data_IF_929993716432
#
_entry.id   IF_929993716432
#
_cell.length_a   1.000
_cell.length_b   1.000
_cell.length_c   1.000
_cell.angle_alpha   90.00
_cell.angle_beta   90.00
_cell.angle_gamma   90.00
#
_symmetry.space_group_name_H-M   'P 1'
#
loop_
_entity.id
_entity.type
_entity.pdbx_description
1 polymer ?
#
# COMPACT_ATOMS: atom_id res chain seq x y z
N UNK A 1 -13.76 8.07 -7.19
CA UNK A 1 -12.79 8.68 -8.78
C UNK A 1 -12.03 9.66 -8.57
N UNK A 2 -10.75 9.79 -8.89
CA UNK A 2 -9.61 10.47 -8.89
C UNK A 2 -10.02 11.78 -8.81
N UNK A 3 -9.93 12.37 -8.33
CA UNK A 3 -10.16 13.73 -8.81
C UNK A 3 -9.04 14.97 -9.99
N UNK A 4 -9.58 15.76 -10.58
CA UNK A 4 -8.60 16.40 -11.19
C UNK A 4 -7.00 16.61 -10.55
N UNK A 5 -7.31 17.11 -9.20
CA UNK A 5 -5.86 17.53 -8.92
C UNK A 5 -4.95 16.59 -8.39
N UNK A 6 -5.84 15.37 -7.90
CA UNK A 6 -5.64 14.03 -7.53
C UNK A 6 -4.12 14.02 -8.66
N UNK A 7 -4.39 13.78 -9.68
CA UNK A 7 -4.12 13.71 -11.14
C UNK A 7 -3.05 13.95 -11.45
N UNK A 8 -3.13 15.89 -11.21
CA UNK A 8 -2.08 17.06 -11.46
C UNK A 8 -0.40 16.71 -9.66
N UNK A 9 -1.07 16.23 -8.89
CA UNK A 9 -0.19 16.23 -8.06
C UNK A 9 0.59 14.53 -8.09
N UNK A 10 0.21 13.64 -9.32
CA UNK A 10 0.62 12.38 -8.77
C UNK A 10 1.64 12.79 -10.08
N UNK A 11 0.95 13.77 -11.07
CA UNK A 11 2.27 14.00 -12.28
C UNK A 11 2.91 14.78 -11.96
N UNK A 12 3.09 16.02 -11.19
CA UNK A 12 4.32 16.48 -10.67
C UNK A 12 5.15 16.22 -9.89
N UNK A 13 4.61 15.21 -8.80
CA UNK A 13 5.56 14.45 -7.82
C UNK A 13 6.75 13.48 -9.16
N UNK A 14 5.66 12.68 -9.93
CA UNK A 14 6.15 11.65 -11.10
C UNK A 14 7.92 12.63 -11.42
N UNK A 15 7.36 13.90 -12.45
CA UNK A 15 8.18 15.21 -12.56
C UNK A 15 9.35 14.74 -11.93
N UNK A 16 9.18 15.27 -10.21
CA UNK A 16 10.36 15.60 -9.15
C UNK A 16 11.00 14.64 -9.34
N UNK A 17 10.29 13.05 -9.32
CA UNK A 17 10.97 11.88 -9.46
C UNK A 17 11.95 11.99 -10.37
N UNK A 18 11.50 12.38 -11.70
CA UNK A 18 12.35 12.07 -12.65
C UNK A 18 13.88 13.18 -13.14
N UNK A 19 12.88 14.50 -12.40
CA UNK A 19 13.43 15.65 -12.41
C UNK A 19 14.79 15.53 -11.69
N UNK A 20 15.30 14.89 -10.17
CA UNK A 20 16.55 14.93 -9.72
C UNK A 20 17.25 14.45 -9.98
N UNK A 21 18.81 14.90 -10.26
CA UNK A 21 19.72 14.34 -10.89
C UNK A 21 20.17 13.28 -9.75
N UNK A 22 20.18 12.03 -10.99
CA UNK A 22 21.34 10.95 -10.11
C UNK A 22 22.17 11.77 -9.11
N UNK A 23 22.55 11.28 -8.13
CA UNK A 23 23.18 11.72 -6.94
C UNK A 23 24.41 10.97 -7.67
N UNK A 24 25.70 11.81 -7.67
CA UNK A 24 27.29 11.27 -8.32
C UNK A 24 27.17 9.70 -7.73
N UNK A 25 26.87 8.59 -8.77
CA UNK A 25 26.84 7.31 -8.21
C UNK A 25 27.43 6.76 -7.38
N UNK A 26 27.55 6.59 -6.01
CA UNK A 26 28.21 5.43 -5.40
C UNK A 26 27.92 4.29 -6.09
N UNK A 27 29.37 2.78 -5.84
CA UNK A 27 28.78 2.02 -6.39
C UNK A 27 27.47 1.61 -6.38
N UNK A 28 26.70 0.75 -7.33
CA UNK A 28 25.37 0.96 -7.19
C UNK A 28 25.23 -0.46 -5.91
N UNK A 29 24.13 -0.11 -5.38
CA UNK A 29 23.69 -0.91 -4.09
C UNK A 29 22.85 -2.53 -4.49
N UNK A 30 22.95 -2.34 -6.27
CA UNK A 30 22.49 -3.89 -7.30
C UNK A 30 21.27 -3.78 -6.71
N UNK A 31 20.43 -4.91 -7.16
CA UNK A 31 19.37 -5.84 -7.32
C UNK A 31 18.78 -6.60 -5.74
N UNK A 32 17.55 -6.12 -5.60
CA UNK A 32 17.03 -6.77 -4.14
C UNK A 32 15.56 -6.93 -4.30
N UNK A 33 15.29 -7.87 -3.32
CA UNK A 33 13.96 -8.39 -2.90
C UNK A 33 13.51 -7.37 -1.44
N UNK A 34 12.29 -7.23 -1.41
CA UNK A 34 11.95 -6.39 0.00
C UNK A 34 10.47 -7.30 0.25
N UNK A 35 10.72 -7.24 1.36
CA UNK A 35 9.41 -7.92 2.67
C UNK A 35 9.63 -6.79 3.73
N UNK A 36 7.86 -6.02 3.20
CA UNK A 36 7.95 -4.65 4.38
C UNK A 36 6.74 -4.73 5.40
N UNK A 37 6.96 -4.65 6.68
CA UNK A 37 5.74 -4.86 7.15
C UNK A 37 5.34 -3.37 7.94
N UNK A 38 3.94 -2.81 8.21
CA UNK A 38 3.77 -1.60 8.58
C UNK A 38 3.04 -1.69 9.74
N UNK A 39 3.22 -0.11 10.48
CA UNK A 39 1.57 0.06 10.86
C UNK A 39 0.87 1.14 10.38
N UNK A 40 -0.50 0.55 9.85
CA UNK A 40 -1.50 1.78 9.84
C UNK A 40 -2.21 1.78 10.70
N UNK A 41 -3.15 3.05 10.09
CA UNK A 41 -3.60 3.51 11.74
C UNK A 41 -4.41 2.66 12.23
N UNK A 42 -5.23 1.56 11.75
CA UNK A 42 -5.99 0.42 12.26
C UNK A 42 -5.46 -0.78 11.85
N UNK A 43 -4.40 -1.06 12.03
CA UNK A 43 -3.60 -2.51 11.67
C UNK A 43 -2.78 -2.92 11.05
N UNK A 44 -2.06 -3.78 10.94
CA UNK A 44 -0.45 -3.86 10.12
C UNK A 44 -1.05 -4.05 8.57
N UNK A 45 0.16 -3.68 7.74
CA UNK A 45 0.61 -3.62 6.70
C UNK A 45 1.64 -4.29 6.03
N UNK A 46 1.42 -4.76 4.71
CA UNK A 46 2.08 -5.77 4.72
C UNK A 46 2.93 -4.97 2.90
N UNK A 47 3.81 -5.31 2.63
CA UNK A 47 4.26 -5.15 1.07
C UNK A 47 5.45 -5.62 0.57
N UNK A 48 5.30 -6.24 -0.21
CA UNK A 48 6.38 -7.14 -1.39
C UNK A 48 6.94 -6.44 -2.35
N UNK A 49 8.56 -5.91 -2.25
CA UNK A 49 8.72 -5.27 -3.72
C UNK A 49 10.19 -5.46 -4.18
N UNK A 50 10.52 -5.52 -5.57
CA UNK A 50 11.81 -5.42 -6.10
C UNK A 50 12.85 -4.28 -6.53
N UNK A 51 14.12 -4.08 -6.41
CA UNK A 51 14.85 -3.22 -6.86
C UNK A 51 15.59 -3.56 -7.58
N UNK A 52 15.37 -2.96 -9.11
CA UNK A 52 16.16 -3.00 -10.70
C UNK A 52 16.68 -2.04 -10.98
N UNK A 53 18.45 -1.80 -10.46
CA UNK A 53 19.22 -0.85 -10.62
C UNK A 53 19.00 0.26 -10.05
N UNK A 54 18.32 1.36 -10.51
CA UNK A 54 17.36 2.55 -9.80
C UNK A 54 16.20 2.67 -9.08
N UNK A 55 15.35 1.90 -9.89
CA UNK A 55 14.19 1.43 -10.02
C UNK A 55 13.46 0.39 -9.07
N UNK A 56 12.18 0.19 -8.76
CA UNK A 56 12.05 -0.63 -7.95
C UNK A 56 10.27 -0.28 -7.94
N UNK A 57 9.40 -1.59 -7.67
CA UNK A 57 8.14 -1.73 -7.41
C UNK A 57 7.97 -2.30 -6.47
N UNK A 58 6.71 -2.03 -6.04
CA UNK A 58 6.21 -2.46 -4.44
C UNK A 58 4.66 -2.94 -4.83
N UNK A 59 4.57 -4.09 -3.94
CA UNK A 59 2.92 -4.35 -4.03
C UNK A 59 2.63 -4.39 -2.61
N UNK A 60 1.47 -3.76 -2.13
CA UNK A 60 1.06 -3.77 -0.80
C UNK A 60 -0.25 -3.56 -0.56
N UNK A 61 -0.09 -3.98 0.60
CA UNK A 61 -1.66 -4.50 1.06
C UNK A 61 -2.34 -4.37 2.49
N UNK A 62 -3.39 -3.39 3.07
CA UNK A 62 -3.54 -3.62 4.30
C UNK A 62 -4.97 -4.30 4.54
N UNK A 63 -4.59 -5.08 5.74
CA UNK A 63 -6.01 -5.70 5.31
C UNK A 63 -6.93 -5.24 6.20
N UNK A 64 -8.10 -5.52 6.21
CA UNK A 64 -9.69 -5.05 6.96
C UNK A 64 -9.38 -5.96 8.56
N UNK A 65 -10.01 -5.29 9.03
CA UNK A 65 -10.15 -5.81 10.80
C UNK A 65 -10.87 -7.37 11.01
N UNK A 66 -11.03 -7.47 10.01
CA UNK A 66 -11.94 -8.85 9.37
C UNK A 66 -13.63 -9.10 10.58
N UNK A 67 -13.80 -8.09 10.47
CA UNK A 67 -14.90 -8.11 11.44
C UNK A 67 -16.17 -8.62 11.12
N UNK A 68 -16.21 -8.77 9.73
CA UNK A 68 -17.40 -9.43 8.67
C UNK A 68 -17.24 -10.93 8.14
N UNK A 69 -16.53 -11.42 9.05
CA UNK A 69 -15.84 -12.84 8.23
C UNK A 69 -16.40 -13.67 7.52
N UNK A 70 -17.90 -13.80 8.05
CA UNK A 70 -18.97 -14.70 7.74
C UNK A 70 -20.12 -14.41 6.84
N UNK A 71 -19.93 -13.09 6.34
CA UNK A 71 -20.85 -12.14 5.40
C UNK A 71 -21.65 -12.89 4.76
N UNK A 72 -22.66 -12.69 4.20
CA UNK A 72 -23.38 -13.53 2.85
C UNK A 72 -23.53 -12.26 1.55
N UNK A 73 -23.63 -13.16 0.85
CA UNK A 73 -24.08 -12.72 -0.76
C UNK A 73 -25.65 -11.35 -0.53
N UNK A 74 -25.98 -10.51 -1.04
CA UNK A 74 -26.71 -9.83 -1.21
C UNK A 74 -27.15 -10.49 -2.39
N UNK A 75 -28.75 -11.06 -2.69
CA UNK A 75 -30.01 -10.57 -1.62
C UNK A 75 -30.05 -10.98 -0.64
N UNK A 76 -30.49 -10.35 0.43
CA UNK A 76 -30.74 -10.40 1.71
C UNK A 76 -32.48 -11.08 1.68
N UNK A 77 -32.76 -12.42 2.00
CA UNK A 77 -34.05 -13.33 1.90
C UNK A 77 -34.91 -12.41 2.62
N UNK A 78 -35.24 -11.62 3.67
CA UNK A 78 -35.76 -11.18 4.37
C UNK A 78 -35.96 -9.68 4.34
N UNK A 79 -37.27 -8.83 4.15
CA UNK A 79 -37.51 -7.41 3.60
C UNK A 79 -37.24 -6.73 5.43
N UNK A 80 -37.12 -7.41 6.04
CA UNK A 80 -36.84 -6.52 7.63
C UNK A 80 -35.06 -6.73 7.86
N UNK A 81 -34.36 -5.16 7.28
CA UNK A 81 -33.06 -5.97 7.90
C UNK A 81 -32.88 -4.14 8.00
N UNK A 82 -31.32 -4.11 9.14
CA UNK A 82 -30.89 -3.11 9.16
C UNK A 82 -29.53 -3.09 8.98
N UNK A 83 -28.99 -1.65 8.66
CA UNK A 83 -27.77 -1.26 8.47
C UNK A 83 -26.80 -1.66 9.30
N UNK A 84 -25.63 -2.14 9.50
CA UNK A 84 -24.35 -2.55 11.00
C UNK A 84 -23.42 -2.26 10.13
N UNK A 85 -22.95 -1.89 9.46
CA UNK A 85 -21.98 -0.99 8.26
C UNK A 85 -22.44 -0.30 7.31
N UNK A 86 -21.80 1.05 6.95
CA UNK A 86 -22.19 1.95 6.10
C UNK A 86 -20.77 1.46 5.41
N UNK A 87 -19.98 1.83 5.87
CA UNK A 87 -18.47 2.06 5.39
C UNK A 87 -17.14 1.36 5.46
N UNK A 88 -17.73 -0.34 5.54
CA UNK A 88 -16.33 -1.42 5.96
C UNK A 88 -15.77 -1.84 4.77
N UNK A 89 -14.38 -1.80 5.38
CA UNK A 89 -13.21 -2.05 4.41
C UNK A 89 -12.67 -3.22 4.80
N UNK A 90 -12.74 -4.28 3.80
CA UNK A 90 -12.40 -5.45 3.91
C UNK A 90 -11.04 -5.46 4.10
N UNK A 91 -10.19 -4.47 3.23
CA UNK A 91 -8.92 -4.17 2.47
C UNK A 91 -8.48 -3.65 2.04
N UNK A 92 -7.28 -3.22 2.12
CA UNK A 92 -6.67 -1.64 0.79
C UNK A 92 -5.74 -2.11 -0.05
N UNK A 93 -5.74 -2.58 -1.20
CA UNK A 93 -4.16 -3.17 -2.22
C UNK A 93 -3.69 -2.06 -3.16
N UNK A 94 -2.58 -2.18 -3.22
CA UNK A 94 -1.88 -1.29 -4.88
C UNK A 94 -0.10 -2.08 -4.54
N UNK A 95 -0.10 -0.39 -5.60
CA UNK A 95 1.02 -0.53 -6.13
C UNK A 95 1.92 0.56 -6.13
N UNK A 96 3.49 0.73 -5.93
CA UNK A 96 4.05 1.77 -5.31
C UNK A 96 5.13 1.50 -6.99
N UNK A 97 5.68 2.66 -7.57
CA UNK A 97 6.89 2.70 -8.46
C UNK A 97 8.04 3.50 -7.49
N UNK A 98 9.37 3.42 -7.19
CA UNK A 98 10.17 3.26 -6.37
C UNK A 98 11.22 4.05 -7.21
N UNK A 99 12.06 5.48 -6.97
CA UNK A 99 13.23 5.87 -7.19
C UNK A 99 14.44 5.69 -6.34
N UNK A 100 15.41 4.85 -6.61
CA UNK A 100 16.46 4.64 -5.42
C UNK A 100 17.90 5.42 -5.75
N UNK A 101 18.41 6.25 -4.15
CA UNK A 101 19.90 7.00 -4.70
C UNK A 101 20.42 6.10 -3.51
N UNK A 102 21.38 5.98 -3.96
CA UNK A 102 22.55 5.47 -3.41
C UNK A 102 23.43 6.67 -2.90
N UNK A 103 23.85 6.58 -1.70
CA UNK A 103 24.65 7.15 -0.92
C UNK A 103 25.82 6.45 -1.08
N UNK A 104 25.72 5.76 -0.80
CA UNK A 104 27.40 4.70 -0.38
C UNK A 104 26.93 2.82 -0.46
N UNK A 105 28.01 2.45 -0.87
CA UNK A 105 27.34 1.07 -1.20
C UNK A 105 26.69 0.33 -0.44
N UNK A 106 26.40 0.25 0.73
CA UNK A 106 25.50 -0.44 1.27
C UNK A 106 24.30 0.54 1.88
N UNK A 107 24.29 2.08 1.29
CA UNK A 107 23.40 2.40 1.86
C UNK A 107 22.46 3.09 0.95
N UNK A 108 21.29 3.20 0.64
CA UNK A 108 20.55 4.05 -0.12
C UNK A 108 18.95 4.44 0.38
N UNK A 109 18.54 5.78 -0.29
CA UNK A 109 17.35 6.07 0.32
C UNK A 109 16.28 6.04 -1.14
N UNK A 110 15.33 6.47 -0.91
CA UNK A 110 13.76 6.00 -1.80
C UNK A 110 13.03 6.71 -1.37
N UNK A 111 12.18 6.98 -2.46
CA UNK A 111 11.30 7.63 -2.54
C UNK A 111 10.20 7.03 -3.86
N UNK A 112 8.67 6.68 -3.25
CA UNK A 112 7.93 6.26 -3.94
C UNK A 112 6.64 7.01 -4.40
N UNK A 113 5.97 6.69 -5.63
CA UNK A 113 4.37 6.94 -5.87
C UNK A 113 3.58 5.64 -6.43
N UNK A 114 2.65 5.74 -5.65
CA UNK A 114 1.85 4.47 -5.89
C UNK A 114 0.17 4.75 -5.77
N UNK A 115 -0.57 3.51 -6.28
CA UNK A 115 -1.85 3.48 -6.75
C UNK A 115 -2.80 2.39 -5.82
N UNK A 116 -3.26 2.91 -4.87
CA UNK A 116 -4.37 2.00 -3.88
C UNK A 116 -5.69 1.84 -4.18
N UNK A 117 -6.51 0.58 -4.06
CA UNK A 117 -8.05 0.76 -4.29
C UNK A 117 -8.11 -0.30 -2.92
N UNK A 118 -9.01 0.55 -2.14
CA UNK A 118 -10.41 -0.05 -0.78
C UNK A 118 -11.84 -0.24 -1.80
N UNK A 119 -11.95 -1.38 -1.29
CA UNK A 119 -13.61 -1.91 -1.34
C UNK A 119 -14.50 -1.13 -0.19
N UNK A 120 -15.29 -0.69 -0.40
CA UNK A 120 -16.55 0.29 1.04
C UNK A 120 -17.82 -0.47 0.48
N UNK A 121 -17.75 -1.44 1.31
CA UNK A 121 -19.06 -2.48 1.25
C UNK A 121 -19.93 -1.84 2.43
N UNK A 122 -21.28 -1.53 2.32
CA UNK A 122 -22.50 -1.39 2.95
C UNK A 122 -22.85 -3.09 3.68
N UNK A 123 -22.74 -3.14 5.14
CA UNK A 123 -23.31 -4.54 5.76
C UNK A 123 -24.44 -3.93 6.34
N UNK A 124 -25.17 -5.78 6.02
CA UNK A 124 -27.12 -4.84 6.37
C UNK A 124 -27.19 -7.01 7.16
N UNK A 125 -27.81 -6.47 7.96
CA UNK A 125 -27.89 -7.84 9.20
C UNK A 125 -29.60 -7.77 9.23
N UNK A 126 -29.99 -9.28 8.77
CA UNK A 126 -31.27 -9.40 8.81
C UNK A 126 -31.75 -9.77 9.97
N UNK A 127 -33.35 -9.30 10.14
CA UNK A 127 -33.50 -9.23 12.10
C UNK A 127 -34.14 -10.17 12.20
N UNK A 128 -35.13 -11.53 10.99
CA UNK A 128 -35.02 -12.53 11.19
C UNK A 128 -34.23 -13.62 11.70
N UNK A 129 -33.25 -13.64 11.26
CA UNK A 129 -31.96 -14.53 11.12
C UNK A 129 -30.53 -14.02 12.00
N UNK A 130 -30.05 -12.48 11.80
CA UNK A 130 -29.08 -12.08 12.86
C UNK A 130 -28.25 -12.06 11.62
N UNK A 131 -28.36 -13.08 10.57
CA UNK A 131 -27.41 -13.11 9.39
C UNK A 131 -26.76 -12.22 8.82
N UNK A 132 -25.96 -11.46 8.39
CA UNK A 132 -25.28 -10.34 7.98
C UNK A 132 -25.20 -10.26 6.52
N UNK A 133 -25.06 -9.37 5.31
CA UNK A 133 -25.05 -9.76 3.96
C UNK A 133 -23.96 -8.28 3.61
N UNK A 134 -23.48 -8.50 2.39
CA UNK A 134 -23.07 -7.71 1.78
C UNK A 134 -23.93 -6.89 0.61
N UNK A 135 -24.42 -5.84 0.72
CA UNK A 135 -25.36 -5.06 0.00
C UNK A 135 -25.34 -4.64 -1.05
N UNK A 136 -23.91 -3.66 -1.17
CA UNK A 136 -23.66 -2.78 -1.75
C UNK A 136 -22.31 -2.77 -1.81
N UNK A 137 -21.36 -2.49 -2.62
CA UNK A 137 -19.67 -2.21 -3.14
C UNK A 137 -19.44 -0.82 -3.52
N UNK A 138 -18.52 -0.34 -3.38
CA UNK A 138 -17.72 0.77 -4.33
C UNK A 138 -16.45 0.86 -4.10
N UNK A 139 -15.76 0.62 -5.48
CA UNK A 139 -14.39 1.20 -5.37
C UNK A 139 -14.02 2.12 -5.25
N UNK A 140 -12.69 2.68 -4.43
CA UNK A 140 -12.27 4.12 -3.94
C UNK A 140 -10.77 3.86 -4.75
N UNK A 141 -10.25 4.76 -5.34
CA UNK A 141 -8.53 4.85 -5.92
C UNK A 141 -7.90 5.96 -4.97
N UNK A 142 -6.80 5.47 -4.29
CA UNK A 142 -6.11 6.47 -3.71
C UNK A 142 -5.06 6.81 -4.25
N UNK A 143 -4.75 8.07 -4.55
CA UNK A 143 -3.02 8.45 -4.63
C UNK A 143 -2.14 8.64 -3.20
N UNK A 144 -1.20 7.33 -3.33
CA UNK A 144 -0.19 7.19 -2.59
C UNK A 144 1.30 7.88 -2.28
N UNK A 145 1.75 8.15 -1.45
CA UNK A 145 3.50 8.55 -1.48
C UNK A 145 4.15 7.26 -0.36
N UNK A 146 5.68 7.07 -1.00
CA UNK A 146 6.41 6.72 0.28
C UNK A 146 8.05 7.05 0.43
N UNK A 147 8.52 6.79 1.24
CA UNK A 147 10.19 7.11 1.48
C UNK A 147 10.55 6.47 2.55
N UNK A 148 11.95 6.69 2.22
CA UNK A 148 12.46 6.15 3.30
C UNK A 148 14.05 5.22 2.97
N UNK A 149 15.00 5.04 4.10
CA UNK A 149 16.46 4.64 4.14
C UNK A 149 16.18 3.13 4.29
N UNK A 150 17.34 2.30 3.50
CA UNK A 150 18.00 1.33 3.44
C UNK A 150 19.25 1.43 3.56
N UNK A 151 19.55 -0.22 4.29
CA UNK A 151 21.13 -0.27 4.62
C UNK A 151 21.07 -1.51 4.22
N UNK A 152 22.34 -2.64 3.45
CA UNK A 152 22.32 -3.40 3.42
C UNK A 152 24.16 -4.20 3.92
N UNK A 153 24.42 -5.24 3.87
CA UNK A 153 25.48 -5.78 3.72
C UNK A 153 25.16 -7.19 2.30
N UNK A 154 26.15 -7.67 2.23
CA UNK A 154 26.51 -8.76 0.72
C UNK A 154 25.52 -9.42 0.83
N UNK A 155 24.08 -9.71 1.80
CA UNK A 155 23.35 -10.73 1.89
C UNK A 155 22.15 -10.38 2.17
N UNK A 156 21.97 -9.49 3.31
CA UNK A 156 20.58 -9.18 3.74
C UNK A 156 20.97 -7.70 3.99
N UNK A 157 19.67 -6.80 4.40
CA UNK A 157 19.78 -5.57 4.39
C UNK A 157 18.37 -5.16 5.33
N UNK A 158 18.55 -4.13 6.07
CA UNK A 158 17.58 -3.69 6.93
C UNK A 158 16.98 -2.22 6.13
N UNK A 159 15.87 -2.09 6.24
CA UNK A 159 15.14 -0.46 5.92
C UNK A 159 14.01 -0.08 6.47
N UNK A 160 13.96 1.18 6.86
CA UNK A 160 12.70 2.20 7.47
C UNK A 160 12.25 3.04 6.72
N UNK A 161 10.62 3.27 6.52
CA UNK A 161 10.16 3.59 6.03
C UNK A 161 8.45 4.31 6.14
N UNK A 162 8.20 5.14 5.46
CA UNK A 162 6.83 6.25 5.50
C UNK A 162 6.55 5.93 4.21
N UNK A 163 5.09 5.21 4.44
CA UNK A 163 4.11 5.23 3.28
C UNK A 163 2.71 6.14 3.87
N UNK A 164 2.65 6.61 2.95
CA UNK A 164 0.96 7.73 3.36
C UNK A 164 -0.14 6.75 3.87
N UNK A 165 -0.38 5.89 3.40
CA UNK A 165 -1.74 5.13 3.93
C UNK A 165 -1.21 3.91 4.89
N UNK A 166 -0.24 3.17 4.39
CA UNK A 166 0.53 2.08 5.08
C UNK A 166 1.37 2.19 6.44
N UNK A 167 2.02 3.58 6.91
CA UNK A 167 2.00 4.06 8.35
C UNK A 167 3.60 4.15 8.03
N UNK A 168 4.53 3.83 9.48
CA UNK A 168 5.59 3.80 9.82
C UNK A 168 5.86 2.28 9.18
N UNK A 169 6.81 1.95 8.34
CA UNK A 169 7.21 0.40 8.07
C UNK A 169 9.02 -0.43 8.14
N UNK A 170 9.48 -1.11 8.49
CA UNK A 170 10.24 -2.02 8.04
C UNK A 170 10.38 -2.93 7.35
N UNK A 171 11.64 -2.79 6.84
CA UNK A 171 11.97 -3.94 5.42
C UNK A 171 13.14 -4.45 5.89
N UNK A 172 12.77 -5.90 5.00
CA UNK A 172 13.93 -6.67 5.22
C UNK A 172 13.86 -7.24 4.00
N UNK A 173 15.75 -6.92 3.28
CA UNK A 173 16.07 -6.90 2.34
C UNK A 173 17.04 -8.35 2.07
N UNK A 174 16.67 -9.39 0.65
CA UNK A 174 17.56 -10.19 0.05
C UNK A 174 18.25 -10.26 -1.29
N UNK A 175 19.34 -10.19 -0.97
CA UNK A 175 20.23 -10.13 -2.84
C UNK A 175 19.47 -11.15 -3.70
N UNK A 176 19.58 -11.33 -4.84
CA UNK A 176 19.42 -12.16 -6.19
C UNK A 176 20.21 -11.92 -7.22
#
# INVERSE_FOLDING_TARGET
MATRDSILSILLIAALLLALPGAAQAAPLGDMVTLSIGDARDGSSLAVGGRFGDWGLEAGAIPGDGRYPDALDYPCPHDDYRVVDDDYVPGTYGFDTLRYFDLQPQLAVYLGAGLYFAEHQTMVQSRATGWIYENASTTETDPAFSGGIVYRNDQVGIGLGYHSLRGANLQFLVNF
#
